data_IF_673117033605
#
_entry.id   IF_673117033605
#
_cell.length_a   1.000
_cell.length_b   1.000
_cell.length_c   1.000
_cell.angle_alpha   90.00
_cell.angle_beta   90.00
_cell.angle_gamma   90.00
#
_symmetry.space_group_name_H-M   'P 1'
#
loop_
_entity.id
_entity.type
_entity.pdbx_description
1 polymer ?
#
# COMPACT_ATOMS: atom_id res chain seq x y z
N UNK A 1 -2.03 22.58 -7.17
CA UNK A 1 -3.50 21.56 -6.86
C UNK A 1 -3.36 20.93 -5.46
N UNK A 2 -4.35 21.05 -4.64
CA UNK A 2 -4.24 20.47 -3.79
C UNK A 2 -4.83 19.17 -3.29
N UNK A 3 -4.16 18.49 -3.06
CA UNK A 3 -4.49 17.18 -2.99
C UNK A 3 -4.68 16.60 -1.19
N UNK A 4 -5.22 15.87 -0.60
CA UNK A 4 -5.18 15.66 0.45
C UNK A 4 -3.70 14.32 0.64
N UNK A 5 -3.77 13.47 -0.11
CA UNK A 5 -2.90 12.21 -0.14
C UNK A 5 -1.87 12.13 -1.55
N UNK A 6 -1.26 12.21 -1.34
CA UNK A 6 -0.02 12.04 -2.96
C UNK A 6 0.68 10.46 -2.69
N UNK A 7 0.31 9.59 -3.52
CA UNK A 7 0.65 8.02 -3.36
C UNK A 7 1.99 8.17 -4.41
N UNK A 8 3.10 7.84 -3.73
CA UNK A 8 4.58 7.55 -4.68
C UNK A 8 5.27 6.34 -5.20
N UNK A 9 5.05 5.73 -5.65
CA UNK A 9 5.26 4.31 -6.02
C UNK A 9 5.31 3.71 -7.18
N UNK A 10 5.28 2.09 -6.88
CA UNK A 10 4.66 0.32 -8.00
C UNK A 10 3.26 0.67 -8.16
N UNK A 11 3.16 0.48 -9.51
CA UNK A 11 1.92 0.07 -10.20
C UNK A 11 2.24 -1.28 -11.44
N UNK A 12 1.28 -2.45 -10.73
CA UNK A 12 1.14 -3.10 -11.59
C UNK A 12 -0.39 -3.40 -12.27
N UNK A 13 -0.24 -4.61 -13.21
CA UNK A 13 -1.48 -5.11 -13.42
C UNK A 13 -1.87 -6.57 -12.83
N UNK A 14 -2.40 -6.76 -12.06
CA UNK A 14 -2.82 -7.87 -11.47
C UNK A 14 -3.73 -9.69 -11.99
N UNK A 15 -3.01 -10.19 -11.84
CA UNK A 15 -3.77 -11.53 -12.78
C UNK A 15 -3.83 -12.76 -11.77
N UNK A 16 -5.37 -12.30 -10.75
CA UNK A 16 -5.43 -13.21 -9.84
C UNK A 16 -6.14 -14.24 -10.21
N UNK A 17 -5.94 -15.83 -10.11
CA UNK A 17 -7.03 -17.13 -10.03
C UNK A 17 -7.08 -17.70 -8.92
N UNK A 18 -8.09 -18.25 -8.62
CA UNK A 18 -8.80 -19.01 -7.76
C UNK A 18 -8.55 -20.43 -8.03
N UNK A 19 -7.41 -20.88 -7.06
CA UNK A 19 -7.23 -22.23 -7.81
C UNK A 19 -7.25 -23.53 -6.19
N UNK A 20 -7.39 -24.53 -6.42
CA UNK A 20 -7.45 -25.05 -5.72
C UNK A 20 -6.51 -25.68 -4.46
N UNK A 21 -5.40 -25.75 -5.50
CA UNK A 21 -3.61 -25.71 -4.67
C UNK A 21 -3.07 -25.02 -5.69
N UNK A 22 -1.90 -24.51 -5.11
CA UNK A 22 -0.50 -23.88 -6.05
C UNK A 22 0.34 -25.14 -6.61
N UNK A 23 0.33 -25.11 -8.32
CA UNK A 23 0.53 -26.10 -8.95
C UNK A 23 2.22 -27.15 -8.62
N UNK A 24 1.91 -27.85 -8.68
CA UNK A 24 3.26 -29.14 -8.94
C UNK A 24 4.22 -28.65 -10.29
N UNK A 25 4.92 -29.18 -10.17
CA UNK A 25 5.63 -29.56 -11.63
C UNK A 25 5.02 -30.38 -12.80
N UNK A 26 4.82 -30.10 -13.80
CA UNK A 26 4.39 -30.33 -14.69
C UNK A 26 2.89 -30.93 -15.03
N UNK A 27 2.60 -30.11 -13.44
CA UNK A 27 0.60 -30.13 -13.56
C UNK A 27 0.32 -29.06 -14.48
N UNK A 28 -0.67 -29.64 -15.02
CA UNK A 28 -1.88 -28.83 -15.95
C UNK A 28 -3.29 -28.69 -14.85
N UNK A 29 -3.61 -27.47 -14.28
CA UNK A 29 -4.64 -27.10 -13.69
C UNK A 29 -5.50 -25.98 -14.06
N UNK A 30 -7.38 -26.31 -14.01
CA UNK A 30 -7.68 -25.26 -14.40
C UNK A 30 -7.93 -24.30 -12.87
N UNK A 31 -7.97 -23.03 -13.04
CA UNK A 31 -8.38 -21.88 -12.27
C UNK A 31 -10.10 -22.09 -12.30
N UNK A 32 -10.53 -22.19 -11.19
CA UNK A 32 -12.02 -21.60 -10.73
C UNK A 32 -12.87 -20.03 -11.61
N UNK A 33 -11.55 -19.57 -11.07
CA UNK A 33 -12.45 -17.84 -11.11
C UNK A 33 -10.96 -17.36 -11.82
N UNK A 34 -11.18 -16.09 -12.57
CA UNK A 34 -9.88 -15.40 -12.72
C UNK A 34 -10.69 -13.69 -13.00
N UNK A 35 -9.89 -12.69 -12.42
CA UNK A 35 -9.80 -11.46 -12.40
C UNK A 35 -8.49 -10.60 -12.53
N UNK A 36 -8.47 -9.78 -13.86
CA UNK A 36 -7.87 -8.94 -14.04
C UNK A 36 -7.88 -7.62 -13.53
N UNK A 37 -6.73 -6.88 -13.07
CA UNK A 37 -7.33 -5.21 -12.28
C UNK A 37 -5.88 -4.59 -12.15
N UNK A 38 -5.92 -3.17 -11.66
CA UNK A 38 -5.29 -2.45 -10.92
C UNK A 38 -4.41 -3.07 -9.88
N UNK A 39 -2.80 -3.55 -9.56
CA UNK A 39 -2.49 -3.34 -8.61
C UNK A 39 -1.05 -2.29 -8.07
N UNK A 40 -0.37 -2.98 -7.20
CA UNK A 40 0.87 -2.26 -7.12
C UNK A 40 0.68 -1.84 -5.37
N UNK A 41 1.59 -1.57 -4.63
CA UNK A 41 1.44 -0.71 -2.88
C UNK A 41 0.81 0.38 -3.31
N UNK A 42 1.56 1.45 -3.82
CA UNK A 42 1.36 3.15 -3.78
C UNK A 42 -0.18 3.53 -4.69
N UNK A 43 -0.24 2.41 -6.05
CA UNK A 43 -1.84 2.53 -6.71
C UNK A 43 -2.86 1.85 -5.65
N UNK A 44 -2.60 0.85 -5.17
CA UNK A 44 -3.87 0.53 -4.38
C UNK A 44 -3.61 1.16 -3.27
N UNK A 45 -3.13 1.81 -2.48
CA UNK A 45 -3.08 2.92 -1.55
C UNK A 45 -3.78 3.96 -1.96
N UNK A 46 -3.85 4.26 -3.01
CA UNK A 46 -3.90 6.01 -3.61
C UNK A 46 -5.64 5.40 -3.97
N UNK A 47 -6.11 4.64 -4.86
CA UNK A 47 -7.26 4.04 -4.46
C UNK A 47 -8.12 3.87 -3.56
N UNK A 48 -7.67 3.41 -2.54
CA UNK A 48 -8.37 3.13 -0.94
C UNK A 48 -8.42 4.74 -0.52
N UNK A 49 -7.57 5.59 -0.77
CA UNK A 49 -7.29 6.95 -0.23
C UNK A 49 -9.02 7.80 -1.23
N UNK A 50 -9.02 7.52 -2.23
CA UNK A 50 -9.98 7.86 -2.86
C UNK A 50 -11.63 7.55 -2.76
N UNK A 51 -11.43 6.13 -2.45
CA UNK A 51 -12.56 5.40 -2.42
C UNK A 51 -13.19 5.75 -0.93
N UNK A 52 -12.18 6.49 0.14
CA UNK A 52 -12.79 6.86 1.83
C UNK A 52 -13.00 8.26 1.64
N UNK A 53 -13.11 8.91 -0.07
CA UNK A 53 -13.79 10.33 -0.22
C UNK A 53 -12.17 11.17 0.07
N UNK A 54 -11.00 10.93 0.24
CA UNK A 54 -10.01 12.52 0.31
C UNK A 54 -9.72 12.31 -1.26
N UNK A 55 -9.29 13.67 -1.34
CA UNK A 55 -8.32 13.43 -2.84
C UNK A 55 -6.58 13.10 -2.89
N UNK A 56 -7.25 11.53 -3.57
CA UNK A 56 -5.90 11.33 -3.76
C UNK A 56 -5.27 11.62 -5.27
N UNK A 57 -4.00 11.06 -5.51
CA UNK A 57 -2.74 11.16 -6.53
C UNK A 57 -1.95 10.22 -6.62
N UNK A 58 -2.03 9.48 -7.32
CA UNK A 58 -0.85 8.54 -7.91
C UNK A 58 0.22 9.24 -8.41
N UNK A 59 1.91 9.17 -8.33
CA UNK A 59 2.44 9.52 -9.36
C UNK A 59 3.90 8.23 -8.91
N UNK A 60 3.91 7.47 -10.44
CA UNK A 60 4.57 6.25 -10.82
C UNK A 60 4.94 6.17 -11.65
N UNK A 61 4.64 4.77 -12.36
CA UNK A 61 5.11 4.75 -14.07
C UNK A 61 3.89 3.50 -14.24
N UNK A 62 3.41 3.42 -15.83
CA UNK A 62 2.70 2.61 -16.13
C UNK A 62 2.73 2.45 -18.01
N UNK A 63 3.06 1.46 -18.57
CA UNK A 63 3.23 1.23 -19.81
C UNK A 63 2.53 1.57 -21.22
N UNK A 64 2.57 1.99 -22.07
CA UNK A 64 1.49 2.04 -23.48
C UNK A 64 0.89 0.97 -23.73
N UNK A 65 1.07 -0.07 -23.37
CA UNK A 65 0.50 -1.35 -23.08
C UNK A 65 -0.92 -1.85 -23.22
N UNK A 66 -1.96 -2.49 -23.38
CA UNK A 66 -3.08 -2.78 -22.96
C UNK A 66 -3.11 -2.98 -21.27
N UNK A 67 -2.02 -3.47 -20.76
CA UNK A 67 -2.42 -3.42 -19.18
C UNK A 67 -2.23 -1.94 -18.67
N UNK A 68 -1.41 -1.71 -18.94
CA UNK A 68 -1.16 0.24 -18.57
C UNK A 68 -2.21 1.36 -19.10
N UNK A 69 -3.01 0.56 -20.10
CA UNK A 69 -4.19 1.33 -20.46
C UNK A 69 -5.60 1.00 -19.53
N UNK A 70 -5.66 0.05 -19.54
CA UNK A 70 -7.30 -0.45 -18.48
C UNK A 70 -6.36 -0.01 -17.36
N UNK A 71 -5.62 -0.15 -16.58
CA UNK A 71 -4.95 0.57 -15.33
C UNK A 71 -4.94 2.02 -14.86
N UNK A 72 -5.00 2.65 -15.84
CA UNK A 72 -4.72 3.96 -15.76
C UNK A 72 -6.41 4.40 -16.00
N UNK A 73 -7.27 4.08 -17.10
CA UNK A 73 -8.36 3.98 -16.99
C UNK A 73 -8.92 3.53 -15.60
N UNK A 74 -8.68 2.86 -14.87
CA UNK A 74 -9.19 2.29 -13.56
C UNK A 74 -8.57 3.24 -12.54
N UNK A 75 -7.72 3.75 -12.37
CA UNK A 75 -7.58 4.40 -11.78
C UNK A 75 -8.04 6.30 -11.81
N UNK A 76 -8.48 6.67 -13.13
CA UNK A 76 -9.83 7.46 -13.54
C UNK A 76 -11.03 7.44 -13.07
N UNK A 77 -11.34 6.34 -13.41
CA UNK A 77 -12.78 5.52 -12.47
C UNK A 77 -12.86 5.91 -11.42
N UNK A 78 -12.25 5.77 -10.33
CA UNK A 78 -11.86 5.78 -9.23
C UNK A 78 -11.37 7.07 -8.45
N UNK A 79 -11.38 7.75 -9.19
CA UNK A 79 -11.42 9.36 -9.01
C UNK A 79 -9.50 9.84 -8.03
N UNK A 80 -8.70 8.82 -8.72
CA UNK A 80 -7.53 8.89 -8.23
C UNK A 80 -7.28 10.26 -9.69
N UNK A 81 -6.29 11.16 -9.10
CA UNK A 81 -5.81 11.85 -10.17
C UNK A 81 -4.30 11.85 -10.85
N UNK A 82 -4.46 11.39 -11.59
CA UNK A 82 -3.47 10.14 -12.81
C UNK A 82 -2.65 11.43 -13.58
N UNK A 83 -2.60 12.93 -13.81
CA UNK A 83 -1.66 13.47 -14.42
C UNK A 83 0.07 13.78 -13.99
N UNK A 84 0.32 12.89 -13.00
CA UNK A 84 2.03 12.28 -12.12
C UNK A 84 2.05 11.25 -12.65
N UNK A 85 1.33 10.37 -13.63
CA UNK A 85 1.02 8.71 -14.21
C UNK A 85 2.29 9.27 -15.20
N UNK A 86 3.79 8.94 -15.23
CA UNK A 86 4.71 8.58 -16.52
C UNK A 86 3.98 7.71 -17.33
N UNK A 87 3.90 7.59 -18.35
CA UNK A 87 3.34 6.92 -19.57
C UNK A 87 4.55 6.05 -20.45
N UNK A 88 4.89 5.19 -20.83
CA UNK A 88 6.26 4.51 -21.91
C UNK A 88 5.80 3.70 -22.32
N UNK A 89 7.13 3.31 -23.00
CA UNK A 89 7.35 2.03 -23.89
C UNK A 89 7.85 0.78 -22.73
N UNK A 90 8.54 0.98 -22.19
CA UNK A 90 8.68 -0.37 -20.74
C UNK A 90 7.21 -0.74 -20.57
N UNK A 91 7.53 -1.82 -20.38
CA UNK A 91 5.82 -2.78 -19.96
C UNK A 91 5.22 -1.94 -18.54
N UNK A 92 4.34 -2.62 -18.86
CA UNK A 92 3.62 -2.29 -17.45
C UNK A 92 3.69 -3.68 -16.43
N UNK A 93 4.06 -3.43 -15.47
CA UNK A 93 4.51 -4.51 -14.16
C UNK A 93 3.87 -5.64 -14.12
N UNK A 94 3.66 -6.50 -14.27
CA UNK A 94 2.26 -7.85 -13.92
C UNK A 94 3.00 -8.47 -12.79
N UNK A 95 1.46 -9.01 -12.46
CA UNK A 95 1.63 -9.88 -10.92
C UNK A 95 0.73 -10.71 -11.17
N UNK A 96 1.15 -12.26 -11.70
CA UNK A 96 0.16 -13.08 -11.62
C UNK A 96 0.10 -13.65 -10.09
N UNK A 97 -1.26 -13.75 -9.01
CA UNK A 97 -1.76 -14.08 -8.08
C UNK A 97 -2.30 -15.30 -8.41
N UNK A 98 -2.04 -16.58 -7.73
CA UNK A 98 -2.68 -17.50 -7.32
C UNK A 98 -3.11 -17.92 -5.82
N UNK A 99 -4.46 -17.39 -5.63
CA UNK A 99 -5.13 -17.72 -4.72
C UNK A 99 -5.84 -18.86 -4.15
N UNK A 100 -5.50 -19.53 -2.93
CA UNK A 100 -6.28 -21.13 -2.41
C UNK A 100 -7.06 -20.96 -2.05
N UNK A 101 -8.15 -21.69 -1.61
CA UNK A 101 -9.55 -21.35 -0.68
C UNK A 101 -9.55 -21.10 0.54
N UNK A 102 -8.03 -21.48 1.68
CA UNK A 102 -8.12 -20.83 2.66
C UNK A 102 -7.49 -19.82 2.52
N UNK A 103 -7.23 -18.63 1.30
CA UNK A 103 -6.80 -17.29 1.51
C UNK A 103 -5.36 -17.29 1.14
N UNK A 104 -4.91 -18.49 1.28
CA UNK A 104 -3.18 -18.22 1.09
C UNK A 104 -3.13 -18.63 -0.37
N UNK A 105 -1.84 -17.26 -0.29
CA UNK A 105 -1.42 -17.16 -2.14
C UNK A 105 0.05 -17.40 -2.14
N UNK A 106 0.15 -17.62 -3.65
CA UNK A 106 1.47 -17.11 -4.27
C UNK A 106 1.63 -16.47 -5.47
N UNK A 107 2.84 -15.59 -5.60
CA UNK A 107 2.75 -14.38 -6.41
C UNK A 107 3.91 -14.70 -7.13
N UNK A 108 3.59 -14.39 -8.52
CA UNK A 108 4.63 -14.35 -9.41
C UNK A 108 4.92 -13.11 -10.51
N UNK A 109 5.90 -11.90 -10.08
CA UNK A 109 5.90 -10.30 -10.45
C UNK A 109 7.19 -10.64 -11.88
N UNK A 110 6.49 -10.22 -12.37
CA UNK A 110 7.21 -9.61 -13.82
C UNK A 110 7.22 -8.13 -13.57
N UNK A 111 8.11 -7.72 -13.71
CA UNK A 111 8.85 -6.15 -13.26
C UNK A 111 10.16 -5.68 -13.97
N UNK A 112 10.98 -6.75 -14.34
CA UNK A 112 12.55 -6.87 -14.81
C UNK A 112 12.85 -5.67 -16.09
N UNK A 113 11.76 -5.26 -17.04
CA UNK A 113 12.02 -4.41 -18.12
C UNK A 113 11.87 -3.09 -17.25
N UNK A 114 10.91 -2.99 -16.46
CA UNK A 114 10.57 -1.22 -15.93
C UNK A 114 11.25 -1.15 -14.89
N UNK A 115 11.93 0.10 -15.65
CA UNK A 115 13.46 1.04 -15.04
C UNK A 115 12.58 1.88 -13.87
N UNK A 116 13.09 2.12 -12.78
CA UNK A 116 12.70 3.09 -11.71
C UNK A 116 12.58 4.61 -12.55
N UNK A 117 11.45 5.23 -12.16
CA UNK A 117 11.46 6.67 -12.48
C UNK A 117 12.91 7.29 -11.75
N UNK A 118 13.81 8.72 -12.70
CA UNK A 118 14.49 9.22 -12.06
C UNK A 118 13.84 10.42 -11.10
N UNK A 119 14.61 11.09 -10.90
CA UNK A 119 14.44 11.90 -10.01
C UNK A 119 13.63 13.20 -9.79
N UNK A 120 14.43 13.82 -11.33
CA UNK A 120 13.07 14.55 -12.02
C UNK A 120 12.47 14.02 -13.24
N UNK A 121 12.03 13.22 -12.98
CA UNK A 121 10.66 12.28 -14.00
C UNK A 121 9.55 13.41 -14.21
N UNK A 122 9.12 13.96 -12.40
CA UNK A 122 7.93 14.37 -12.66
C UNK A 122 8.11 15.80 -11.71
N UNK A 123 7.70 16.92 -12.32
CA UNK A 123 7.76 18.34 -11.48
C UNK A 123 6.57 18.26 -10.40
N UNK A 124 6.90 18.15 -9.06
CA UNK A 124 6.19 18.70 -8.45
C UNK A 124 5.90 20.16 -7.42
N UNK A 125 6.45 20.67 -8.48
CA UNK A 125 6.44 22.59 -8.15
C UNK A 125 5.25 22.68 -7.73
N UNK A 126 3.91 22.49 -8.65
CA UNK A 126 2.62 22.57 -8.92
C UNK A 126 1.86 22.04 -7.64
N UNK A 127 2.34 20.83 -7.10
CA UNK A 127 1.92 20.14 -6.57
C UNK A 127 1.72 20.46 -4.58
N UNK A 128 0.45 20.61 -4.13
CA UNK A 128 0.33 20.79 -2.75
C UNK A 128 -0.11 19.76 -2.04
N UNK A 129 0.43 18.57 -1.41
CA UNK A 129 -0.31 17.71 -1.06
C UNK A 129 -0.06 18.18 1.15
N UNK A 130 -0.95 17.05 1.19
CA UNK A 130 -1.07 17.34 3.00
C UNK A 130 -0.29 16.10 3.78
N UNK A 131 0.10 14.87 3.48
CA UNK A 131 0.70 13.46 3.38
C UNK A 131 1.37 13.07 2.44
N UNK A 132 2.48 12.90 2.29
CA UNK A 132 2.88 11.89 1.02
C UNK A 132 3.25 10.05 1.40
N UNK A 133 2.83 9.00 0.99
CA UNK A 133 2.99 7.71 1.18
C UNK A 133 3.74 7.45 -0.11
N UNK A 134 4.86 6.59 0.45
CA UNK A 134 5.81 6.33 -0.60
C UNK A 134 6.17 4.75 -0.42
N UNK A 135 6.30 3.97 -1.03
CA UNK A 135 6.19 2.43 -0.93
C UNK A 135 7.75 2.05 -1.17
N UNK A 136 8.88 2.99 -1.62
CA UNK A 136 9.95 1.94 -1.60
C UNK A 136 10.38 2.26 -2.93
N UNK A 137 9.22 1.26 -3.79
CA UNK A 137 9.77 1.19 -5.90
C UNK A 137 10.21 1.95 -6.60
N UNK A 138 10.12 3.71 -6.16
CA UNK A 138 10.67 4.51 -6.61
C UNK A 138 11.33 5.69 -6.42
N UNK A 139 12.92 4.93 -5.35
CA UNK A 139 13.70 5.54 -4.66
C UNK A 139 13.95 6.87 -4.68
N UNK A 140 14.96 7.32 -6.04
CA UNK A 140 15.13 8.44 -6.59
C UNK A 140 14.32 9.57 -6.68
N UNK A 141 12.86 9.11 -7.13
CA UNK A 141 12.12 10.02 -7.58
C UNK A 141 11.54 10.84 -5.72
N UNK A 142 11.70 9.84 -4.79
CA UNK A 142 11.01 9.88 -3.71
C UNK A 142 11.92 10.54 -2.78
N UNK A 143 12.61 10.12 -3.22
CA UNK A 143 14.04 11.01 -2.41
C UNK A 143 14.38 12.71 -2.94
N UNK A 144 13.74 12.64 -4.02
CA UNK A 144 13.84 13.99 -4.69
C UNK A 144 12.68 14.87 -4.35
N UNK A 145 11.38 13.92 -3.99
CA UNK A 145 10.12 14.78 -3.62
C UNK A 145 10.52 14.91 -1.92
N UNK A 146 11.01 14.22 -1.10
CA UNK A 146 10.95 14.63 -0.32
C UNK A 146 12.15 16.11 0.19
N UNK A 147 13.26 16.19 -0.30
CA UNK A 147 13.98 17.27 -0.41
C UNK A 147 13.80 18.26 -1.17
N UNK A 148 12.70 18.61 -2.03
CA UNK A 148 11.74 19.62 -2.21
C UNK A 148 10.92 19.94 -1.30
N UNK A 149 10.81 19.62 -0.18
CA UNK A 149 9.45 19.35 1.03
C UNK A 149 10.29 19.58 2.04
N UNK A 150 11.68 20.37 2.18
CA UNK A 150 12.03 20.26 3.45
C UNK A 150 11.48 21.42 4.52
N UNK A 151 11.33 22.30 3.33
CA UNK A 151 10.88 23.81 4.44
C UNK A 151 8.99 23.84 4.45
N UNK A 152 8.36 22.88 3.82
CA UNK A 152 7.07 22.32 4.01
C UNK A 152 7.10 21.38 5.42
N UNK A 153 5.41 21.55 5.97
CA UNK A 153 4.78 20.99 6.89
C UNK A 153 3.97 19.80 6.53
N UNK A 154 4.32 19.12 5.77
CA UNK A 154 4.25 17.38 4.31
C UNK A 154 4.44 16.70 5.46
N UNK A 155 3.44 15.69 5.89
CA UNK A 155 3.66 14.48 6.53
C UNK A 155 3.95 13.56 5.64
N UNK A 156 5.22 12.92 6.42
CA UNK A 156 5.58 11.29 5.10
C UNK A 156 5.46 10.08 5.68
N UNK A 157 5.04 9.74 5.60
CA UNK A 157 4.53 8.15 5.47
C UNK A 157 5.49 7.11 4.62
N UNK A 158 6.15 6.16 4.87
CA UNK A 158 6.50 4.86 3.95
C UNK A 158 6.19 3.68 4.43
N UNK A 159 5.43 3.18 3.46
CA UNK A 159 4.51 1.43 3.26
C UNK A 159 6.33 0.69 3.20
N UNK A 160 6.48 0.09 4.17
CA UNK A 160 8.06 -0.78 4.16
C UNK A 160 7.31 -2.21 4.83
N UNK A 161 6.41 -2.67 3.10
CA UNK A 161 5.90 -3.99 3.15
C UNK A 161 7.00 -5.03 2.92
N UNK A 162 8.29 -4.50 2.45
CA UNK A 162 9.40 -5.53 2.21
C UNK A 162 10.90 -4.97 2.16
N UNK A 163 11.46 -5.87 2.58
CA UNK A 163 12.90 -5.14 2.65
C UNK A 163 13.92 -5.01 1.20
N UNK A 164 14.02 -4.38 0.51
CA UNK A 164 14.93 -3.75 -0.46
C UNK A 164 15.52 -2.72 -0.34
N UNK A 165 16.35 -2.05 -1.46
CA UNK A 165 17.02 -0.92 -1.56
C UNK A 165 16.18 0.21 -0.83
N UNK A 166 15.30 0.41 -1.63
CA UNK A 166 14.14 1.72 -1.66
C UNK A 166 13.76 1.97 -0.36
N UNK A 167 13.41 0.85 0.27
CA UNK A 167 12.89 0.77 1.16
C UNK A 167 13.62 1.29 2.53
N UNK A 168 15.10 0.72 2.18
CA UNK A 168 15.97 1.15 3.46
C UNK A 168 16.58 2.44 3.30
N UNK A 169 16.68 2.82 1.90
CA UNK A 169 16.97 4.24 1.91
C UNK A 169 15.85 5.69 2.12
N UNK A 170 14.23 5.34 2.23
CA UNK A 170 13.40 6.09 3.08
C UNK A 170 13.75 6.26 4.65
N UNK A 171 13.59 4.64 5.34
CA UNK A 171 13.36 4.71 6.25
C UNK A 171 13.66 5.21 7.35
N UNK A 172 14.68 6.06 6.76
CA UNK A 172 15.14 6.92 8.17
C UNK A 172 14.85 8.16 7.81
N UNK A 173 13.99 9.23 6.63
CA UNK A 173 13.78 9.96 6.23
C UNK A 173 12.27 10.54 6.11
N UNK A 174 11.27 9.46 6.89
CA UNK A 174 10.03 9.38 7.24
C UNK A 174 9.20 9.67 8.29
N UNK A 175 8.27 10.74 8.54
CA UNK A 175 7.98 10.57 9.88
C UNK A 175 6.91 9.39 10.61
N UNK A 176 6.58 8.87 9.51
CA UNK A 176 6.26 7.25 10.12
C UNK A 176 6.23 6.48 9.24
N UNK A 177 7.26 5.47 9.49
CA UNK A 177 7.52 4.12 9.04
C UNK A 177 6.40 2.99 9.64
N UNK A 178 5.61 2.64 8.78
CA UNK A 178 5.02 1.76 8.84
C UNK A 178 5.10 0.46 8.09
N UNK A 179 5.39 -0.80 8.71
CA UNK A 179 6.37 -2.15 8.11
C UNK A 179 5.41 -3.27 8.17
N UNK A 180 5.72 -4.19 7.57
CA UNK A 180 5.43 -5.51 7.81
C UNK A 180 5.96 -6.25 9.00
N UNK A 181 5.39 -7.36 9.68
CA UNK A 181 5.74 -8.15 10.18
C UNK A 181 7.23 -8.99 8.96
N UNK A 182 7.45 -9.47 8.17
CA UNK A 182 8.06 -9.84 7.17
C UNK A 182 9.55 -9.08 7.53
N UNK A 183 8.80 -7.48 6.94
CA UNK A 183 9.82 -6.50 6.98
C UNK A 183 10.79 -6.58 7.93
N UNK A 184 10.33 -6.69 8.85
CA UNK A 184 10.50 -6.86 10.69
C UNK A 184 11.91 -7.29 10.68
N UNK A 185 10.96 -8.94 10.88
CA UNK A 185 11.76 -9.59 10.63
C UNK A 185 13.39 -9.85 9.62
N UNK A 186 13.02 -9.25 8.47
CA UNK A 186 14.38 -9.48 7.79
C UNK A 186 14.99 -8.46 7.91
N UNK A 187 14.62 -7.55 8.85
CA UNK A 187 15.36 -6.15 9.36
C UNK A 187 16.48 -6.62 10.51
N UNK A 188 15.77 -6.66 11.74
CA UNK A 188 16.19 -7.28 12.92
C UNK A 188 16.19 -8.36 13.35
N UNK A 189 15.61 -9.91 12.52
CA UNK A 189 15.63 -10.87 13.10
C UNK A 189 14.06 -10.92 13.78
N UNK A 190 13.47 -9.99 15.02
CA UNK A 190 12.51 -10.42 15.96
C UNK A 190 11.71 -9.29 15.75
N UNK A 191 10.40 -9.24 15.75
CA UNK A 191 9.80 -7.89 15.48
C UNK A 191 10.39 -6.98 16.84
N UNK A 192 10.19 -7.56 18.33
CA UNK A 192 11.08 -6.39 18.92
C UNK A 192 11.77 -6.10 19.02
N UNK A 193 12.90 -6.34 18.70
CA UNK A 193 14.07 -6.12 18.17
C UNK A 193 14.08 -5.03 17.13
N UNK A 194 13.34 -5.23 15.92
CA UNK A 194 12.60 -4.75 14.82
C UNK A 194 12.04 -3.26 15.31
N UNK A 195 10.84 -3.19 16.33
CA UNK A 195 10.48 -2.24 16.55
C UNK A 195 11.48 -0.69 17.46
N UNK A 196 12.45 -1.62 18.42
CA UNK A 196 12.99 -0.82 19.25
C UNK A 196 14.49 -0.08 18.09
N UNK A 197 14.92 -0.55 16.89
CA UNK A 197 15.84 -0.51 16.31
C UNK A 197 15.12 0.74 15.22
N UNK A 198 13.76 0.59 14.61
CA UNK A 198 13.11 1.52 13.56
C UNK A 198 12.64 2.40 14.48
N UNK A 199 13.02 2.68 16.05
CA UNK A 199 12.03 3.79 16.68
C UNK A 199 13.60 4.61 17.00
N UNK A 200 14.56 4.32 16.42
CA UNK A 200 15.87 5.03 16.31
C UNK A 200 16.08 5.87 15.12
N UNK A 201 15.45 5.79 14.40
CA UNK A 201 15.21 5.76 13.08
C UNK A 201 14.16 6.88 12.54
N UNK A 202 12.79 6.27 13.21
CA UNK A 202 11.92 7.53 12.57
C UNK A 202 10.77 7.71 13.70
N UNK A 203 10.20 8.93 13.82
CA UNK A 203 9.62 9.45 15.26
C UNK A 203 8.52 8.38 15.28
N UNK A 204 7.62 8.01 14.17
CA UNK A 204 6.73 7.08 14.79
C UNK A 204 6.94 5.58 13.78
N UNK A 205 6.82 4.46 14.55
CA UNK A 205 6.95 3.42 13.87
C UNK A 205 5.48 2.35 13.84
N UNK A 206 4.89 1.69 12.92
CA UNK A 206 3.98 0.69 12.94
C UNK A 206 4.56 -0.55 12.74
N UNK A 207 4.21 -1.61 13.16
CA UNK A 207 4.54 -2.55 12.21
C UNK A 207 3.16 -3.10 12.45
N UNK A 208 2.37 -3.88 11.47
CA UNK A 208 1.71 -4.82 11.05
C UNK A 208 1.95 -6.40 11.26
N UNK A 209 0.72 -7.07 11.84
CA UNK A 209 1.15 -8.36 12.20
C UNK A 209 0.26 -9.55 11.84
N UNK A 210 -0.61 -8.71 10.63
CA UNK A 210 -2.03 -9.64 9.97
C UNK A 210 -3.09 -9.90 10.69
N UNK A 211 -3.56 -10.86 11.00
CA UNK A 211 -4.08 -11.72 11.69
C UNK A 211 -3.82 -11.03 13.48
N UNK A 212 -2.59 -10.87 13.86
CA UNK A 212 -2.73 -10.63 14.86
C UNK A 212 -2.92 -9.46 15.48
N UNK A 213 -2.75 -8.28 14.39
CA UNK A 213 -2.84 -6.83 14.75
C UNK A 213 -1.59 -6.20 14.28
N UNK A 214 -1.41 -5.35 15.38
CA UNK A 214 -0.18 -4.68 15.14
C UNK A 214 0.22 -4.05 16.21
N UNK A 215 1.80 -3.56 16.25
CA UNK A 215 2.04 -2.72 17.36
C UNK A 215 2.97 -1.53 16.60
N UNK A 216 3.01 -0.48 18.14
CA UNK A 216 3.48 0.37 17.13
C UNK A 216 4.04 1.26 18.94
N UNK A 217 5.26 2.06 18.29
CA UNK A 217 6.38 3.37 18.69
C UNK A 217 6.14 4.43 18.48
N UNK A 218 5.68 5.23 19.48
CA UNK A 218 6.03 6.91 19.01
C UNK A 218 6.41 7.43 20.08
N UNK A 219 7.73 8.39 20.15
CA UNK A 219 7.80 8.85 21.36
C UNK A 219 8.33 7.73 22.34
N UNK A 220 8.01 7.98 23.52
CA UNK A 220 8.42 7.76 24.50
C UNK A 220 6.85 6.73 25.17
N UNK A 221 5.66 6.53 23.83
CA UNK A 221 4.51 5.49 23.94
C UNK A 221 4.66 4.73 22.96
N UNK A 222 4.40 3.57 23.59
CA UNK A 222 4.10 2.18 22.58
C UNK A 222 3.31 1.26 23.02
N UNK A 223 2.56 0.73 21.87
CA UNK A 223 1.15 -0.04 22.50
C UNK A 223 1.00 -1.25 21.22
N UNK A 224 -0.67 -2.14 21.52
CA UNK A 224 -0.62 -2.82 20.49
C UNK A 224 -2.49 -2.57 20.31
N UNK A 225 -2.49 -2.94 19.10
CA UNK A 225 -3.97 -3.24 18.90
C UNK A 225 -4.30 -4.74 17.84
N UNK A 226 -5.19 -5.40 18.39
CA UNK A 226 -5.91 -6.10 17.77
C UNK A 226 -6.33 -6.25 16.74
N UNK A 227 -6.58 -7.31 15.36
CA UNK A 227 -6.93 -7.29 14.38
C UNK A 227 -8.76 -7.11 14.38
N UNK A 228 -9.11 -6.54 13.26
CA UNK A 228 -10.43 -6.76 13.60
C UNK A 228 -10.91 -8.32 12.97
N UNK A 229 -11.41 -9.13 13.40
CA UNK A 229 -12.19 -10.65 13.02
C UNK A 229 -12.75 -10.52 11.77
N UNK A 230 -12.49 -11.34 10.61
CA UNK A 230 -12.67 -10.99 9.16
C UNK A 230 -12.78 -12.58 8.57
N UNK A 231 -13.60 -13.16 7.98
CA UNK A 231 -13.59 -14.23 7.06
C UNK A 231 -12.47 -13.86 6.18
N UNK A 232 -11.02 -14.23 6.14
CA UNK A 232 -10.07 -14.17 5.28
C UNK A 232 -10.47 -14.39 3.73
N UNK A 233 -11.01 -14.02 2.39
CA UNK A 233 -10.90 -14.66 1.35
C UNK A 233 -9.69 -14.64 0.40
N UNK A 234 -9.10 -13.44 0.17
CA UNK A 234 -8.22 -12.92 -0.45
C UNK A 234 -7.18 -11.94 0.41
N UNK A 235 -5.83 -12.05 1.09
CA UNK A 235 -5.38 -11.08 1.36
C UNK A 235 -4.08 -9.88 1.02
N UNK A 236 -4.66 -10.59 -0.47
CA UNK A 236 -3.70 -9.24 -1.53
C UNK A 236 -4.63 -7.75 -1.55
N UNK A 237 -3.83 -6.62 -1.26
CA UNK A 237 -3.90 -5.65 -0.96
C UNK A 237 -4.26 -4.85 0.43
N UNK A 238 -4.11 -6.24 1.13
CA UNK A 238 -4.51 -5.44 2.61
C UNK A 238 -3.75 -5.05 3.27
N UNK A 239 -2.55 -4.40 3.10
CA UNK A 239 -1.13 -3.51 3.61
C UNK A 239 -1.53 -2.58 2.86
N UNK A 240 -1.85 -2.37 1.68
CA UNK A 240 -2.10 -1.25 0.60
C UNK A 240 -3.28 -0.76 1.30
N UNK A 241 -4.41 -1.18 1.63
CA UNK A 241 -5.28 -0.25 1.76
C UNK A 241 -5.27 -0.40 3.65
N UNK A 242 -4.67 -0.68 4.30
CA UNK A 242 -3.99 -0.35 5.60
C UNK A 242 -3.54 1.02 5.23
N UNK A 243 -2.23 0.97 4.83
CA UNK A 243 -1.75 2.17 4.23
C UNK A 243 -2.07 3.40 3.56
N UNK A 244 -3.41 3.33 2.83
CA UNK A 244 -3.96 4.24 2.11
C UNK A 244 -4.91 5.12 3.21
N UNK A 245 -5.84 4.30 3.75
CA UNK A 245 -6.62 4.64 4.87
C UNK A 245 -5.53 5.59 5.92
N UNK A 246 -4.42 4.88 6.99
CA UNK A 246 -3.26 5.37 7.20
C UNK A 246 -3.21 6.92 7.65
N UNK A 247 -3.05 6.55 5.83
CA UNK A 247 -2.62 8.28 5.18
C UNK A 247 -3.33 9.39 5.51
N UNK A 248 -4.57 8.93 4.74
CA UNK A 248 -6.22 9.20 4.55
C UNK A 248 -6.70 9.63 6.04
N UNK A 249 -6.15 8.70 7.01
CA UNK A 249 -6.82 9.50 8.65
C UNK A 249 -5.57 10.73 9.02
N UNK A 250 -4.43 10.60 8.95
CA UNK A 250 -3.62 11.63 9.02
C UNK A 250 -3.74 12.98 8.51
N UNK A 251 -4.69 13.00 7.24
CA UNK A 251 -5.12 14.17 7.34
C UNK A 251 -6.60 15.03 7.98
N UNK A 252 -6.56 14.21 9.15
CA UNK A 252 -7.77 14.46 9.89
C UNK A 252 -7.50 14.54 11.52
N UNK A 253 -8.74 15.10 12.43
CA UNK A 253 -8.11 15.54 13.70
C UNK A 253 -8.46 14.36 14.64
N UNK A 254 -8.72 12.81 13.61
CA UNK A 254 -8.37 11.52 14.56
C UNK A 254 -7.43 11.49 15.86
N UNK A 255 -7.57 11.09 16.92
CA UNK A 255 -6.56 10.86 18.11
C UNK A 255 -6.00 9.34 16.87
N UNK A 256 -4.90 9.02 17.76
CA UNK A 256 -3.35 8.39 17.57
C UNK A 256 -4.39 6.97 16.89
N UNK A 257 -5.15 6.40 18.65
CA UNK A 257 -5.69 5.40 18.78
C UNK A 257 -6.89 5.04 17.38
N UNK A 258 -7.51 6.25 17.21
CA UNK A 258 -8.86 6.12 15.92
C UNK A 258 -7.73 6.11 14.46
N UNK A 259 -7.17 6.81 14.32
CA UNK A 259 -6.23 6.41 12.92
C UNK A 259 -5.54 5.31 13.08
N UNK A 260 -5.19 4.46 13.95
CA UNK A 260 -4.54 3.06 14.02
C UNK A 260 -5.85 2.20 13.52
N UNK A 261 -6.82 2.16 14.85
CA UNK A 261 -8.17 1.39 14.29
C UNK A 261 -9.04 1.51 13.12
N UNK A 262 -8.55 2.69 12.08
CA UNK A 262 -9.43 3.11 10.73
C UNK A 262 -8.72 2.46 9.74
N UNK A 263 -7.40 2.42 9.85
CA UNK A 263 -6.10 1.92 8.77
C UNK A 263 -6.45 0.19 9.25
N UNK A 264 -6.75 -0.72 10.49
CA UNK A 264 -6.74 -1.86 10.63
C UNK A 264 -7.91 -2.24 10.07
N UNK A 265 -9.06 -1.59 10.31
CA UNK A 265 -10.48 -1.75 9.60
C UNK A 265 -10.52 -1.86 7.74
N UNK A 266 -9.10 -0.65 7.64
CA UNK A 266 -9.41 -1.38 6.44
C UNK A 266 -8.43 -2.02 5.75
N UNK A 267 -7.31 -2.77 6.15
CA UNK A 267 -6.58 -3.79 5.89
C UNK A 267 -7.40 -5.05 5.99
N UNK A 268 -8.55 -5.09 6.87
CA UNK A 268 -9.34 -6.11 7.60
C UNK A 268 -10.37 -6.39 6.49
N UNK A 269 -11.02 -5.33 6.05
CA UNK A 269 -11.87 -5.64 4.59
C UNK A 269 -11.74 -5.78 3.85
N UNK A 270 -10.30 -5.40 3.46
CA UNK A 270 -10.00 -5.95 2.19
C UNK A 270 -9.75 -7.43 1.43
N UNK A 271 -9.63 -8.01 2.71
CA UNK A 271 -9.41 -9.44 2.91
C UNK A 271 -10.53 -10.09 2.48
N UNK A 272 -12.09 -9.56 2.25
CA UNK A 272 -13.48 -10.50 2.59
C UNK A 272 -13.81 -10.97 1.19
N UNK A 273 -12.81 -10.29 0.22
CA UNK A 273 -13.49 -10.90 -1.05
C UNK A 273 -12.02 -11.26 -1.93
N UNK A 274 -12.15 -11.81 -2.80
CA UNK A 274 -10.88 -11.73 -3.76
C UNK A 274 -10.56 -10.80 -5.03
N UNK A 275 -8.94 -10.78 -4.81
CA UNK A 275 -8.11 -9.35 -5.53
C UNK A 275 -8.61 -8.41 -4.76
N UNK A 276 -7.82 -7.15 -4.70
CA UNK A 276 -7.59 -5.77 -4.12
C UNK A 276 -8.16 -5.12 -4.32
N UNK A 277 -8.55 -4.92 -5.75
CA UNK A 277 -9.34 -3.11 -6.17
C UNK A 277 -10.57 -3.89 -5.95
N UNK A 278 -11.62 -5.26 -5.60
CA UNK A 278 -12.60 -5.22 -5.86
C UNK A 278 -13.29 -5.35 -4.43
N UNK A 279 -11.85 -5.20 -3.35
CA UNK A 279 -12.18 -5.29 -1.64
C UNK A 279 -12.22 -4.28 -1.12
N UNK A 280 -11.16 -2.86 -1.75
CA UNK A 280 -10.96 -1.87 -0.74
C UNK A 280 -12.16 -1.26 -0.51
N UNK A 281 -12.04 -0.99 0.51
CA UNK A 281 -13.34 -0.01 1.65
C UNK A 281 -13.44 1.46 1.04
N UNK A 282 -14.85 1.47 1.45
CA UNK A 282 -15.34 3.12 1.63
C UNK A 282 -15.80 2.88 3.15
N UNK A 283 -16.15 4.46 3.21
CA UNK A 283 -16.27 4.93 4.68
C UNK A 283 -17.30 3.89 5.28
N UNK A 284 -18.58 3.25 4.63
CA UNK A 284 -19.63 2.55 4.85
C UNK A 284 -18.81 1.30 5.32
N UNK A 285 -18.28 0.60 4.45
CA UNK A 285 -17.89 -0.90 4.66
C UNK A 285 -16.59 -0.39 6.42
N UNK A 286 -16.35 0.61 6.60
CA UNK A 286 -15.05 0.49 8.16
C UNK A 286 -15.99 0.98 8.85
N UNK A 287 -17.45 1.13 8.64
CA UNK A 287 -18.00 1.85 9.97
C UNK A 287 -19.27 0.29 9.69
N UNK A 288 -19.20 -0.57 9.46
CA UNK A 288 -19.88 -1.80 9.35
C UNK A 288 -19.27 -2.82 10.18
N UNK A 289 -17.45 -2.65 10.53
CA UNK A 289 -16.59 -3.43 10.96
C UNK A 289 -16.72 -2.79 12.58
N UNK A 290 -16.76 -1.45 12.89
CA UNK A 290 -16.51 -1.12 14.33
C UNK A 290 -17.78 -1.44 15.02
N UNK A 291 -19.43 -1.53 13.81
CA UNK A 291 -20.33 -1.84 14.54
C UNK A 291 -19.42 -3.16 14.90
N UNK A 292 -20.16 -4.00 14.17
CA UNK A 292 -19.84 -5.77 14.55
C UNK A 292 -18.39 -5.68 15.65
N UNK A 293 -18.12 -4.93 15.79
CA UNK A 293 -16.63 -5.20 16.57
C UNK A 293 -17.18 -4.93 18.06
N UNK A 294 -18.50 -3.76 18.25
CA UNK A 294 -19.00 -3.71 19.44
C UNK A 294 -19.64 -4.81 20.44
N UNK A 295 -20.55 -5.22 19.11
CA UNK A 295 -21.28 -6.79 19.61
C UNK A 295 -20.28 -7.93 19.93
#
# INVERSE_FOLDING_TARGET
>A
MTIDVLCVGHASYDLVFSIDHHPFADEKMSASAFIGMGGGPAANAAVTVAKLGFKAAYAGYLGLDIYGEHHYRELLDMGVHSDLIIRGRSPTPLSTVLVKPDGQRALINYKSQTKALAADAIDFSSISAKVVLFDGHEPQLSLALLDSYQDKSIISVLDAGSLHDGTLALMDKVDYLVCSEKFAIQYAGTIETALQRLADLAPTVVITLGEKGLIWKRSQEQGALSAFPVTCVDSTGAGDAFHGAFAAALCTDMSWFDILRYASAAGAWCCTKLGARTSLPNNEDIQLLFKSAKA
#
